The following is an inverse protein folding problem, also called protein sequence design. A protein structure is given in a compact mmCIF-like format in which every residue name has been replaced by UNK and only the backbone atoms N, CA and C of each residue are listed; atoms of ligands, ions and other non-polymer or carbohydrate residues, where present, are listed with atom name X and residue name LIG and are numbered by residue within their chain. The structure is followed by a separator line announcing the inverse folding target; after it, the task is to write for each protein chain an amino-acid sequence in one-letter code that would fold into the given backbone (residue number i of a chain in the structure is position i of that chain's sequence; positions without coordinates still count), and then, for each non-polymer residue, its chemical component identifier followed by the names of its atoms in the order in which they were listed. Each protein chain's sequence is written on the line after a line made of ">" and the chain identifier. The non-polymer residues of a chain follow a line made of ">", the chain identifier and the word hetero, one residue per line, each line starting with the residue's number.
data_IF_580366896655
#
_entry.id   IF_580366896655
#
_cell.length_a   1.000
_cell.length_b   1.000
_cell.length_c   1.000
_cell.angle_alpha   90.00
_cell.angle_beta   90.00
_cell.angle_gamma   90.00
#
_symmetry.space_group_name_H-M   'P 1'
#
loop_
_entity.id
_entity.type
_entity.pdbx_description
1 polymer ?
#
# COMPACT_ATOMS: atom_id res chain seq x y z
N UNK A 1 -1.82 -11.43 -8.95
CA UNK A 1 -3.28 -11.10 -8.48
C UNK A 1 -3.14 -9.63 -8.27
N UNK A 2 -4.37 -9.01 -8.55
CA UNK A 2 -4.35 -7.40 -8.23
C UNK A 2 -5.71 -7.43 -7.97
N UNK A 3 -6.11 -6.69 -6.69
CA UNK A 3 -7.56 -6.39 -6.55
C UNK A 3 -7.70 -4.75 -6.53
N UNK A 4 -8.57 -4.50 -6.64
CA UNK A 4 -9.45 -3.24 -6.96
C UNK A 4 -10.74 -2.73 -6.62
N UNK A 5 -11.00 -1.63 -6.40
CA UNK A 5 -12.40 -0.86 -6.53
C UNK A 5 -12.10 0.18 -7.11
N UNK A 6 -13.24 0.13 -7.81
CA UNK A 6 -13.78 1.97 -8.65
C UNK A 6 -15.27 2.07 -7.62
N UNK A 7 -15.26 3.36 -7.44
CA UNK A 7 -16.21 3.92 -6.69
C UNK A 7 -16.89 5.28 -7.37
N UNK A 8 -18.08 5.49 -7.51
CA UNK A 8 -18.19 6.73 -8.11
C UNK A 8 -17.95 6.63 -9.79
N UNK A 9 -18.90 7.17 -10.87
CA UNK A 9 -19.00 7.42 -12.13
C UNK A 9 -17.30 8.11 -12.73
N UNK A 10 -16.86 8.74 -11.83
CA UNK A 10 -15.62 9.45 -12.06
C UNK A 10 -14.50 8.95 -12.15
N UNK A 11 -14.52 7.84 -11.51
CA UNK A 11 -13.13 6.47 -10.49
C UNK A 11 -13.16 5.64 -11.77
N UNK A 12 -14.23 5.18 -12.79
CA UNK A 12 -14.54 4.04 -13.67
C UNK A 12 -15.67 3.10 -13.01
N UNK A 13 -16.60 3.35 -12.60
CA UNK A 13 -17.83 2.47 -11.65
C UNK A 13 -18.32 2.59 -13.16
N UNK A 14 -18.71 1.49 -13.70
CA UNK A 14 -19.82 1.24 -14.47
C UNK A 14 -21.09 0.39 -14.11
N UNK A 15 -20.66 -0.01 -12.83
CA UNK A 15 -22.37 -0.80 -12.30
C UNK A 15 -22.25 -0.24 -11.00
N UNK A 16 -23.54 0.51 -10.60
CA UNK A 16 -24.46 1.25 -9.69
C UNK A 16 -24.14 0.00 -8.03
N UNK A 17 -23.85 -0.91 -8.36
CA UNK A 17 -24.00 -2.19 -7.10
C UNK A 17 -22.74 -1.97 -6.54
N UNK A 18 -22.60 -1.84 -5.39
CA UNK A 18 -21.33 -2.10 -4.84
C UNK A 18 -20.73 -3.76 -5.08
N UNK A 19 -19.15 -3.37 -5.55
CA UNK A 19 -18.50 -4.80 -5.87
C UNK A 19 -16.53 -4.26 -5.93
N UNK A 20 -16.31 -5.44 -6.13
CA UNK A 20 -15.04 -5.38 -6.10
C UNK A 20 -14.28 -6.17 -7.14
N UNK A 21 -13.12 -5.80 -7.86
CA UNK A 21 -12.75 -6.47 -9.07
C UNK A 21 -11.78 -7.29 -8.65
N UNK A 22 -11.09 -8.47 -9.72
CA UNK A 22 -9.97 -8.92 -9.21
C UNK A 22 -9.03 -9.61 -10.98
N UNK A 23 -8.15 -9.06 -10.78
CA UNK A 23 -7.72 -9.24 -12.12
C UNK A 23 -6.04 -10.34 -11.91
N UNK A 24 -6.04 -11.38 -12.52
CA UNK A 24 -4.99 -12.35 -12.61
C UNK A 24 -4.46 -11.96 -13.96
N UNK A 25 -3.00 -11.22 -13.90
CA UNK A 25 -2.00 -11.08 -14.92
C UNK A 25 -1.31 -11.98 -15.37
N UNK A 26 -0.55 -12.52 -16.48
CA UNK A 26 0.50 -13.60 -16.63
C UNK A 26 2.45 -12.70 -15.85
N UNK A 27 1.93 -11.63 -16.08
CA UNK A 27 3.60 -10.87 -15.80
C UNK A 27 3.29 -10.59 -14.61
N UNK A 28 4.30 -9.51 -13.97
CA UNK A 28 4.40 -8.87 -12.63
C UNK A 28 3.77 -7.20 -13.43
N UNK A 29 3.53 -6.49 -12.92
CA UNK A 29 3.03 -5.06 -13.12
C UNK A 29 4.68 -4.30 -12.81
N UNK A 30 4.73 -3.65 -14.04
CA UNK A 30 5.75 -2.37 -13.51
C UNK A 30 5.67 -2.02 -12.19
N UNK A 31 4.57 -1.14 -11.42
CA UNK A 31 4.67 -0.53 -10.04
C UNK A 31 5.19 -1.85 -8.91
N UNK A 32 4.82 -3.15 -9.19
CA UNK A 32 5.12 -3.61 -8.30
C UNK A 32 6.43 -4.27 -8.70
N UNK A 33 6.89 -4.32 -9.81
CA UNK A 33 8.26 -4.38 -9.56
C UNK A 33 9.28 -3.66 -9.13
N UNK A 34 8.86 -2.33 -9.59
CA UNK A 34 9.80 -1.17 -8.98
C UNK A 34 9.72 -0.82 -7.34
N UNK A 35 8.64 -1.24 -7.02
CA UNK A 35 8.67 -1.07 -5.33
C UNK A 35 8.96 -2.15 -5.30
N UNK A 36 8.98 -3.74 -4.73
CA UNK A 36 9.96 -4.71 -5.25
C UNK A 36 11.50 -4.40 -5.17
N UNK A 37 12.03 -3.76 -6.14
CA UNK A 37 13.29 -3.46 -6.38
C UNK A 37 13.34 -2.32 -5.58
N UNK A 38 13.06 -1.18 -4.89
CA UNK A 38 13.59 0.01 -3.99
C UNK A 38 13.46 -0.83 -2.91
N UNK A 39 12.68 -1.65 -2.36
CA UNK A 39 12.22 -2.05 -0.92
C UNK A 39 13.37 -3.27 -0.91
N UNK A 40 14.11 -4.15 -1.83
CA UNK A 40 15.25 -4.77 -1.70
C UNK A 40 16.61 -3.67 -1.79
N UNK A 41 16.43 -2.58 -2.20
CA UNK A 41 17.71 -2.10 -2.36
C UNK A 41 17.58 -1.18 -0.91
N UNK A 42 16.85 -0.71 -0.18
CA UNK A 42 16.20 -0.15 1.09
C UNK A 42 17.11 -1.76 2.36
N UNK A 43 16.52 -2.83 1.93
CA UNK A 43 16.78 -3.60 3.00
C UNK A 43 18.18 -3.57 2.81
N UNK A 44 18.98 -3.88 1.10
CA UNK A 44 20.31 -4.54 1.08
C UNK A 44 21.38 -3.31 1.98
N UNK A 45 20.46 -2.25 1.91
CA UNK A 45 21.35 -0.87 3.10
C UNK A 45 21.38 -0.83 4.10
N UNK A 46 20.29 -1.22 4.79
CA UNK A 46 19.97 -0.70 5.99
C UNK A 46 19.28 -1.78 7.02
N UNK A 47 19.73 -2.88 6.53
CA UNK A 47 19.13 -4.30 6.92
C UNK A 47 17.58 -4.70 7.53
N UNK A 48 16.75 -3.21 6.97
CA UNK A 48 15.14 -3.28 7.43
C UNK A 48 14.52 -2.94 6.49
N UNK A 49 13.20 -3.65 6.89
CA UNK A 49 12.31 -3.45 6.34
C UNK A 49 11.71 -2.15 5.94
N UNK A 50 11.74 -1.77 4.75
CA UNK A 50 10.70 -0.10 4.24
C UNK A 50 9.33 0.07 5.26
N UNK A 51 8.48 -0.83 4.88
CA UNK A 51 7.34 -0.62 5.42
C UNK A 51 7.13 -0.31 7.39
N UNK A 52 8.17 -1.06 7.66
CA UNK A 52 8.43 -1.34 9.66
C UNK A 52 9.39 -0.04 9.53
N UNK A 53 9.90 0.82 8.96
CA UNK A 53 10.84 2.03 9.42
C UNK A 53 9.76 3.13 8.84
N UNK A 54 8.36 3.40 8.35
CA UNK A 54 7.67 4.33 7.72
C UNK A 54 7.73 5.20 9.13
N UNK A 55 8.36 5.96 9.14
CA UNK A 55 8.10 7.09 10.49
C UNK A 55 6.75 7.39 10.78
N UNK A 56 6.15 7.51 11.62
CA UNK A 56 4.70 7.38 12.21
C UNK A 56 4.63 8.57 12.32
N UNK A 57 5.50 9.73 12.62
CA UNK A 57 5.27 10.97 13.34
C UNK A 57 4.98 11.84 12.41
N UNK A 58 4.04 12.70 11.90
CA UNK A 58 3.23 13.60 11.38
C UNK A 58 2.54 13.37 10.08
N UNK A 59 2.70 11.40 9.87
CA UNK A 59 1.91 11.19 8.72
C UNK A 59 0.99 9.89 8.78
N UNK A 60 0.81 9.40 10.23
CA UNK A 60 -0.13 8.86 10.77
C UNK A 60 -1.12 9.64 10.81
N UNK A 61 -2.58 8.66 10.27
CA UNK A 61 -3.96 9.20 10.24
C UNK A 61 -4.56 8.59 11.62
N UNK A 62 -4.78 7.41 11.27
CA UNK A 62 -5.18 6.56 12.63
C UNK A 62 -4.52 5.41 12.64
N UNK A 63 -4.77 4.29 13.57
CA UNK A 63 -4.11 2.77 14.27
C UNK A 63 -5.32 2.38 14.77
N UNK A 64 -4.92 1.09 14.21
CA UNK A 64 -5.59 0.30 14.37
C UNK A 64 -5.14 -1.23 15.41
N UNK A 65 -5.55 -2.29 16.00
CA UNK A 65 -4.85 -3.53 16.50
C UNK A 65 -3.58 -3.92 15.77
N UNK A 66 -4.17 -3.99 13.97
CA UNK A 66 -3.24 -4.98 13.44
C UNK A 66 -2.80 -4.04 12.26
N UNK A 67 -3.15 -2.85 11.92
CA UNK A 67 -3.18 -1.80 11.15
C UNK A 67 -3.01 -0.75 11.24
N UNK A 68 -2.42 0.19 10.36
CA UNK A 68 -1.59 1.44 10.40
C UNK A 68 -2.00 2.54 9.07
N UNK A 69 -3.01 3.42 8.99
CA UNK A 69 -3.81 4.88 8.14
C UNK A 69 -2.99 5.44 7.96
N UNK A 70 -2.02 5.86 7.16
CA UNK A 70 -0.66 7.25 7.15
C UNK A 70 -0.96 7.68 5.72
N UNK A 71 -0.49 8.96 5.70
CA UNK A 71 -0.13 9.45 4.53
C UNK A 71 1.27 9.04 3.79
N UNK A 72 1.89 8.50 2.67
CA UNK A 72 2.91 8.24 2.07
C UNK A 72 3.76 9.56 2.35
N UNK A 73 4.94 9.57 2.41
CA UNK A 73 5.98 10.76 2.54
C UNK A 73 5.96 11.24 1.29
N UNK A 74 5.95 10.76 -0.05
CA UNK A 74 6.20 10.95 -1.61
C UNK A 74 4.87 10.24 -1.91
N UNK A 75 3.61 10.84 -1.32
CA UNK A 75 2.17 10.59 -1.97
C UNK A 75 2.02 11.31 -3.60
N UNK A 76 1.57 9.86 -3.99
CA UNK A 76 1.36 10.52 -5.58
C UNK A 76 -0.03 10.75 -5.60
N UNK A 77 -1.10 10.86 -4.73
CA UNK A 77 -2.20 11.92 -5.21
C UNK A 77 -2.52 12.62 -3.92
N UNK A 78 -3.17 13.87 -3.85
CA UNK A 78 -3.80 14.20 -2.30
C UNK A 78 -4.91 13.56 -1.78
N UNK A 79 -3.96 13.03 -0.67
CA UNK A 79 -5.46 12.61 0.20
C UNK A 79 -5.24 11.07 -0.25
N UNK A 80 -4.09 10.76 -0.84
CA UNK A 80 -3.27 9.23 -0.96
C UNK A 80 -3.59 8.67 0.66
N UNK A 81 -4.10 7.70 0.60
CA UNK A 81 -4.05 7.24 1.99
C UNK A 81 -2.93 5.44 1.80
N UNK A 82 -1.95 5.19 2.70
CA UNK A 82 -1.68 3.28 2.64
C UNK A 82 -2.15 3.01 4.14
N UNK A 83 -2.85 1.66 3.82
CA UNK A 83 -3.05 1.18 5.03
C UNK A 83 -2.23 -0.13 5.17
N UNK A 84 -1.33 0.14 5.81
CA UNK A 84 -0.54 -0.81 5.57
C UNK A 84 -0.77 -2.07 7.32
N UNK A 85 -0.11 -3.36 7.22
CA UNK A 85 0.05 -3.86 8.31
C UNK A 85 0.88 -4.15 9.50
N UNK A 86 0.53 -3.02 10.98
CA UNK A 86 1.58 -2.73 11.96
C UNK A 86 1.70 -4.09 12.84
N UNK A 87 2.84 -4.13 12.92
CA UNK A 87 3.99 -5.11 13.01
C UNK A 87 2.96 -5.51 14.30
N UNK A 88 2.27 -6.87 14.00
CA UNK A 88 2.42 -7.62 14.82
C UNK A 88 3.78 -8.24 15.03
N UNK A 89 3.66 -8.63 16.28
CA UNK A 89 5.36 -9.13 17.12
C UNK A 89 6.00 -10.10 15.99
N UNK A 90 6.89 -9.54 15.39
CA UNK A 90 8.32 -10.51 14.80
C UNK A 90 9.17 -10.68 15.75
N UNK A 91 9.53 -11.43 16.53
CA UNK A 91 10.19 -11.88 17.16
C UNK A 91 10.77 -12.94 16.32
N UNK A 92 11.88 -12.21 15.30
CA UNK A 92 12.61 -13.77 14.67
C UNK A 92 14.17 -12.97 15.27
#
# INVERSE_FOLDING_TARGET
>A
MIVFRNHGTSAGESMSHSHCQMMFLPFIPHSVSARLASMKDHFDQTGKCFICEIQRKDLLIDSSTNFLSLVPFAATFPFGIWIVAGQLNLEV
#
